data_IF_287875228221
#
_entry.id   IF_287875228221
#
_cell.length_a   1.000
_cell.length_b   1.000
_cell.length_c   1.000
_cell.angle_alpha   90.00
_cell.angle_beta   90.00
_cell.angle_gamma   90.00
#
_symmetry.space_group_name_H-M   'P 1'
#
loop_
_entity.id
_entity.type
_entity.pdbx_description
1 polymer ?
#
# COMPACT_ATOMS: atom_id res chain seq x y z
N UNK A 1 -12.51 -13.40 -25.69
CA UNK A 1 -12.72 -11.90 -24.44
C UNK A 1 -12.05 -12.44 -23.50
N UNK A 2 -12.36 -13.72 -22.56
CA UNK A 2 -12.39 -13.93 -21.47
C UNK A 2 -10.73 -14.04 -21.39
N UNK A 3 -10.40 -14.97 -22.07
CA UNK A 3 -8.67 -15.31 -22.29
C UNK A 3 -8.00 -14.41 -22.27
N UNK A 4 -8.00 -12.97 -22.90
CA UNK A 4 -7.75 -11.79 -22.56
C UNK A 4 -7.52 -11.14 -21.29
N UNK A 5 -9.28 -10.82 -20.92
CA UNK A 5 -9.48 -10.54 -19.48
C UNK A 5 -8.23 -11.30 -18.81
N UNK A 6 -8.78 -12.25 -18.91
CA UNK A 6 -7.54 -13.43 -17.65
C UNK A 6 -6.05 -13.44 -18.07
N UNK A 7 -5.60 -13.47 -18.93
CA UNK A 7 -4.59 -12.92 -19.23
C UNK A 7 -3.50 -11.34 -19.18
N UNK A 8 -4.59 -10.45 -19.09
CA UNK A 8 -4.36 -9.35 -18.58
C UNK A 8 -4.39 -9.17 -16.83
N UNK A 9 -5.17 -9.85 -15.99
CA UNK A 9 -5.27 -10.23 -14.56
C UNK A 9 -3.77 -10.92 -13.93
N UNK A 10 -3.32 -12.07 -15.07
CA UNK A 10 -2.08 -12.44 -14.24
C UNK A 10 -1.20 -11.83 -14.67
N UNK A 11 -1.18 -10.76 -15.54
CA UNK A 11 -0.08 -9.36 -15.87
C UNK A 11 0.07 -8.71 -14.55
N UNK A 12 -0.47 -8.50 -14.14
CA UNK A 12 -1.16 -7.83 -12.81
C UNK A 12 -0.62 -8.59 -11.59
N UNK A 13 -0.37 -9.90 -11.68
CA UNK A 13 -0.09 -10.65 -10.37
C UNK A 13 1.64 -10.21 -10.01
N UNK A 14 2.42 -10.25 -10.70
CA UNK A 14 3.92 -10.13 -10.62
C UNK A 14 4.15 -8.83 -10.71
N UNK A 15 3.45 -7.89 -11.07
CA UNK A 15 3.53 -6.47 -10.99
C UNK A 15 3.60 -6.10 -9.64
N UNK A 16 2.27 -6.09 -8.97
CA UNK A 16 1.95 -6.28 -7.72
C UNK A 16 2.91 -6.45 -6.77
N UNK A 17 3.53 -7.86 -6.91
CA UNK A 17 4.49 -8.87 -6.57
C UNK A 17 5.80 -8.00 -6.30
N UNK A 18 6.31 -7.77 -7.37
CA UNK A 18 7.36 -6.76 -7.43
C UNK A 18 7.57 -5.33 -6.38
N UNK A 19 6.11 -4.67 -6.89
CA UNK A 19 6.03 -3.70 -5.69
C UNK A 19 5.70 -3.42 -4.57
N UNK A 20 5.10 -4.55 -4.07
CA UNK A 20 4.97 -5.14 -2.50
C UNK A 20 6.41 -5.25 -1.88
N UNK A 21 7.27 -6.26 -2.56
CA UNK A 21 8.57 -6.31 -2.19
C UNK A 21 9.33 -5.35 -2.14
N UNK A 22 9.64 -4.47 -3.22
CA UNK A 22 10.37 -3.20 -3.37
C UNK A 22 9.63 -1.95 -2.14
N UNK A 23 8.16 -1.97 -2.07
CA UNK A 23 7.97 -1.33 -0.26
C UNK A 23 8.16 -1.67 0.44
N UNK A 24 8.10 -2.70 0.70
CA UNK A 24 8.85 -3.86 1.90
C UNK A 24 9.84 -3.39 2.55
N UNK A 25 10.87 -3.50 1.55
CA UNK A 25 12.08 -3.50 1.58
C UNK A 25 12.44 -2.10 2.00
N UNK A 26 12.20 -0.92 1.19
CA UNK A 26 12.15 0.36 1.59
C UNK A 26 11.33 0.60 2.91
N UNK A 27 10.73 0.25 3.30
CA UNK A 27 9.88 0.03 4.72
C UNK A 27 10.69 -0.78 5.69
N UNK A 28 11.36 -1.87 5.62
CA UNK A 28 11.80 -2.10 6.53
C UNK A 28 13.51 -1.68 6.12
N UNK A 29 14.08 -0.85 5.32
CA UNK A 29 15.27 -0.20 5.35
C UNK A 29 15.60 1.12 5.89
N UNK A 30 13.99 1.59 6.03
CA UNK A 30 13.99 3.05 7.04
C UNK A 30 14.87 3.11 8.63
N UNK A 31 15.72 3.42 8.78
CA UNK A 31 16.19 3.44 9.85
C UNK A 31 14.73 4.12 10.83
N UNK A 32 14.92 3.46 12.02
CA UNK A 32 13.76 3.58 12.88
C UNK A 32 13.46 2.10 13.86
N UNK A 33 13.99 2.42 15.11
CA UNK A 33 12.96 0.96 15.54
C UNK A 33 11.56 1.31 15.90
N UNK A 34 10.64 0.62 15.23
CA UNK A 34 9.39 0.77 15.59
C UNK A 34 8.89 0.64 17.03
N UNK A 35 10.08 0.12 18.09
CA UNK A 35 9.29 -0.04 19.34
C UNK A 35 10.03 1.36 20.24
N UNK A 36 10.79 1.92 19.40
CA UNK A 36 11.44 3.26 19.99
C UNK A 36 10.51 4.05 19.33
N UNK A 37 9.48 4.11 18.29
CA UNK A 37 8.50 4.99 17.86
C UNK A 37 7.28 4.92 18.94
N UNK A 38 7.06 3.35 19.18
CA UNK A 38 5.89 3.36 20.13
C UNK A 38 6.39 3.74 21.53
N UNK A 39 7.69 3.85 21.94
CA UNK A 39 8.17 4.02 23.52
C UNK A 39 7.80 5.75 23.26
N UNK A 40 8.55 6.60 22.16
CA UNK A 40 8.14 8.05 22.15
C UNK A 40 6.99 7.97 21.98
N UNK A 41 5.73 7.60 21.67
CA UNK A 41 4.06 7.93 21.55
C UNK A 41 3.38 7.37 22.80
N UNK A 42 4.09 6.60 23.33
CA UNK A 42 3.90 6.15 25.52
C UNK A 42 4.61 5.79 25.81
N UNK A 43 5.44 6.91 26.65
CA UNK A 43 6.68 6.32 26.97
C UNK A 43 6.36 5.87 29.12
N UNK A 44 4.77 6.29 29.41
CA UNK A 44 4.33 5.31 30.58
C UNK A 44 4.34 4.41 30.61
N UNK A 45 3.85 3.49 29.09
CA UNK A 45 4.00 1.95 29.34
C UNK A 45 4.70 1.39 28.89
N UNK A 46 6.25 1.87 28.16
CA UNK A 46 7.19 0.84 27.50
C UNK A 46 8.43 1.47 28.80
N UNK A 47 8.60 2.42 29.06
CA UNK A 47 9.68 3.05 29.94
C UNK A 47 10.54 2.33 30.91
N UNK A 48 9.52 1.21 31.79
CA UNK A 48 10.18 0.56 32.80
C UNK A 48 10.28 -0.90 33.15
N UNK A 49 10.28 -1.72 31.87
CA UNK A 49 10.61 -2.70 31.75
C UNK A 49 11.33 -3.46 30.60
N UNK A 50 12.84 -3.54 30.86
CA UNK A 50 13.75 -3.93 29.78
C UNK A 50 12.95 -5.76 29.17
N UNK A 51 12.41 -6.30 30.17
CA UNK A 51 11.51 -7.72 29.59
C UNK A 51 10.59 -7.63 28.75
N UNK A 52 9.66 -6.56 28.98
CA UNK A 52 8.59 -6.46 28.16
C UNK A 52 8.87 -6.01 26.79
N UNK A 53 10.23 -5.01 26.45
CA UNK A 53 10.61 -4.58 25.31
C UNK A 53 11.46 -5.74 24.55
N UNK A 54 11.80 -6.99 25.41
CA UNK A 54 12.10 -8.39 24.26
C UNK A 54 11.05 -8.93 23.81
N UNK A 55 10.11 -8.85 24.55
CA UNK A 55 8.52 -9.54 24.66
C UNK A 55 8.14 -9.37 23.75
N UNK A 56 8.18 -8.18 23.18
CA UNK A 56 7.44 -6.75 22.48
C UNK A 56 8.34 -7.04 21.16
N UNK A 57 9.53 -7.36 20.65
CA UNK A 57 10.62 -7.16 20.00
C UNK A 57 9.77 -9.04 19.35
N UNK A 58 10.00 -10.36 20.05
CA UNK A 58 9.86 -11.24 19.35
C UNK A 58 8.28 -11.61 19.34
N UNK A 59 7.48 -10.94 19.73
CA UNK A 59 6.08 -10.78 19.35
C UNK A 59 5.64 -10.15 17.74
N UNK A 60 6.54 -8.85 17.55
CA UNK A 60 6.76 -8.11 16.61
C UNK A 60 7.58 -8.91 15.26
N UNK A 61 8.03 -10.04 15.76
CA UNK A 61 9.57 -10.85 14.87
C UNK A 61 10.38 -9.43 14.48
N UNK A 62 10.87 -8.94 15.23
CA UNK A 62 11.44 -7.52 14.89
C UNK A 62 12.66 -7.96 14.58
N UNK A 63 13.31 -9.28 14.47
CA UNK A 63 14.58 -10.20 14.79
C UNK A 63 14.42 -11.13 13.38
N UNK A 64 13.46 -11.29 13.22
CA UNK A 64 13.26 -12.59 11.85
C UNK A 64 14.12 -11.85 10.47
N UNK A 65 14.73 -12.85 9.47
CA UNK A 65 15.44 -12.58 8.37
C UNK A 65 13.89 -12.40 7.33
N UNK A 66 14.58 -11.15 6.99
CA UNK A 66 13.55 -10.10 6.00
C UNK A 66 12.38 -10.95 4.65
N UNK A 67 12.97 -12.51 4.18
CA UNK A 67 12.12 -13.10 3.76
C UNK A 67 10.84 -13.89 4.89
N UNK A 68 11.09 -14.34 5.85
CA UNK A 68 10.45 -15.03 6.37
C UNK A 68 9.69 -13.88 6.37
N UNK A 69 10.19 -12.18 7.39
CA UNK A 69 8.93 -11.40 7.89
C UNK A 69 7.88 -10.80 6.42
N UNK A 70 8.77 -10.82 5.26
CA UNK A 70 7.73 -10.91 3.96
C UNK A 70 6.86 -11.83 3.48
N UNK A 71 7.08 -13.18 4.02
CA UNK A 71 5.94 -14.05 3.57
C UNK A 71 5.04 -14.36 4.62
N UNK A 72 5.72 -13.95 6.11
CA UNK A 72 4.36 -13.91 7.04
C UNK A 72 3.59 -12.70 6.75
N UNK A 73 3.75 -11.38 6.43
CA UNK A 73 2.82 -10.33 6.47
C UNK A 73 2.04 -10.60 5.21
N UNK A 74 3.07 -11.15 3.69
CA UNK A 74 1.84 -11.27 2.91
C UNK A 74 0.73 -12.32 3.19
N UNK A 75 1.19 -13.46 3.59
CA UNK A 75 0.08 -14.12 4.05
C UNK A 75 -1.11 -13.85 4.92
N UNK A 76 -0.63 -13.06 6.02
CA UNK A 76 -1.97 -12.07 6.84
C UNK A 76 -2.63 -10.95 5.82
N UNK A 77 -2.15 -10.50 4.87
CA UNK A 77 -2.67 -9.66 3.68
C UNK A 77 -3.11 -10.48 3.10
N UNK A 78 -3.46 -11.68 2.37
CA UNK A 78 -4.09 -12.67 1.77
C UNK A 78 -5.00 -13.17 2.67
N UNK A 79 -5.14 -13.28 3.59
CA UNK A 79 -6.09 -13.76 4.53
C UNK A 79 -7.01 -12.67 4.65
N UNK A 80 -6.47 -11.16 4.51
CA UNK A 80 -7.22 -10.21 4.78
C UNK A 80 -7.11 -9.23 6.03
N UNK A 81 -6.40 -9.95 6.52
CA UNK A 81 -5.55 -9.03 7.79
C UNK A 81 -4.03 -7.91 7.17
N UNK A 82 -5.16 -6.57 6.97
CA UNK A 82 -3.43 -5.64 6.28
C UNK A 82 -3.28 -5.16 7.79
N UNK A 83 -3.50 -5.31 9.05
CA UNK A 83 -2.75 -5.34 10.16
C UNK A 83 -3.38 -4.00 11.11
N UNK A 84 -2.40 -3.38 11.90
CA UNK A 84 -2.83 -2.01 12.91
C UNK A 84 -1.59 -0.91 12.78
N UNK A 85 -2.64 0.20 11.81
CA UNK A 85 -1.52 1.45 12.04
C UNK A 85 -0.74 2.12 13.41
N UNK A 86 0.13 1.90 13.79
CA UNK A 86 1.09 2.51 14.73
C UNK A 86 0.45 4.17 14.53
N UNK A 87 0.43 4.72 13.71
CA UNK A 87 0.35 6.24 13.57
C UNK A 87 -0.88 6.84 13.84
N UNK A 88 -1.39 5.93 13.18
CA UNK A 88 -3.43 6.60 13.29
C UNK A 88 -4.09 5.61 14.50
N UNK A 89 -3.59 4.71 15.02
CA UNK A 89 -3.86 4.11 15.78
C UNK A 89 -5.39 3.49 15.85
N UNK A 90 -5.45 2.80 14.45
CA UNK A 90 -6.78 2.02 13.66
C UNK A 90 -6.34 1.19 12.43
N UNK A 91 -7.23 0.29 12.85
CA UNK A 91 -7.01 -0.81 11.59
C UNK A 91 -6.85 -0.07 10.30
N UNK A 92 -5.73 -1.03 9.33
CA UNK A 92 -4.90 -0.61 8.21
C UNK A 92 -6.46 -0.45 7.53
N UNK A 93 -7.75 -1.39 7.19
CA UNK A 93 -8.59 -1.51 6.76
C UNK A 93 -9.94 -0.70 6.35
N UNK A 94 -9.90 -0.04 7.71
CA UNK A 94 -10.67 1.45 8.37
C UNK A 94 -10.11 2.66 7.56
N UNK A 95 -8.79 2.93 7.68
CA UNK A 95 -7.80 3.64 7.37
C UNK A 95 -8.35 3.97 5.84
N UNK A 96 -8.39 2.98 4.90
CA UNK A 96 -8.56 2.88 3.70
C UNK A 96 -10.09 2.86 3.44
N UNK A 97 -10.98 2.38 3.87
CA UNK A 97 -12.16 2.20 3.49
C UNK A 97 -12.54 4.41 3.98
N UNK A 98 -11.92 4.63 4.89
CA UNK A 98 -12.24 5.84 5.26
C UNK A 98 -11.76 7.28 3.97
N UNK A 99 -10.73 6.73 3.40
CA UNK A 99 -9.98 7.18 2.64
C UNK A 99 -10.66 7.54 0.97
N UNK A 100 -11.22 6.28 0.73
CA UNK A 100 -11.47 5.00 -0.57
C UNK A 100 -12.12 6.38 -1.43
N UNK A 101 -13.56 6.88 -0.25
CA UNK A 101 -14.52 7.72 -1.52
C UNK A 101 -13.87 9.14 -1.53
N UNK A 102 -13.10 9.69 -1.13
CA UNK A 102 -12.40 10.84 -1.79
C UNK A 102 -11.34 11.04 -2.83
N UNK A 103 -10.67 9.48 -2.94
CA UNK A 103 -9.96 9.11 -4.16
C UNK A 103 -10.57 9.11 -5.06
N UNK A 104 -12.05 8.23 -5.04
CA UNK A 104 -12.73 7.99 -6.01
C UNK A 104 -13.17 9.57 -6.48
N UNK A 105 -13.66 10.21 -6.00
CA UNK A 105 -14.38 11.65 -6.60
C UNK A 105 -13.32 12.36 -7.38
N UNK A 106 -11.86 12.22 -6.99
CA UNK A 106 -10.82 13.06 -7.48
C UNK A 106 -10.67 12.25 -8.69
N UNK A 107 -10.53 10.89 -8.66
CA UNK A 107 -9.76 10.03 -10.03
C UNK A 107 -10.95 10.16 -10.64
N UNK A 108 -12.26 10.25 -10.46
CA UNK A 108 -13.62 10.50 -11.62
C UNK A 108 -13.83 12.02 -12.20
N UNK A 109 -13.49 12.86 -11.38
CA UNK A 109 -13.28 13.86 -11.95
C UNK A 109 -12.28 14.31 -12.61
N UNK A 110 -11.44 13.65 -12.30
CA UNK A 110 -9.95 14.35 -12.87
C UNK A 110 -10.29 13.01 -14.73
N UNK A 111 -10.35 11.73 -14.72
CA UNK A 111 -10.92 11.40 -15.48
C UNK A 111 -11.88 11.93 -16.78
N UNK A 112 -12.78 12.56 -15.84
CA UNK A 112 -14.04 12.65 -16.74
C UNK A 112 -13.81 14.59 -17.48
N UNK A 113 -12.99 15.12 -16.77
CA UNK A 113 -12.27 16.51 -17.49
C UNK A 113 -11.56 15.73 -18.46
N UNK A 114 -10.58 15.13 -18.19
CA UNK A 114 -9.53 14.87 -19.03
C UNK A 114 -10.08 14.20 -20.67
N UNK A 115 -11.42 13.59 -20.26
CA UNK A 115 -12.22 12.77 -21.56
C UNK A 115 -12.89 14.52 -21.78
N UNK A 116 -13.32 14.89 -21.44
CA UNK A 116 -14.16 16.46 -22.18
C UNK A 116 -12.83 17.33 -22.72
N UNK A 117 -11.43 16.95 -22.42
CA UNK A 117 -10.43 17.99 -23.01
C UNK A 117 -9.90 16.73 -24.26
N UNK A 118 -9.86 15.76 -24.15
CA UNK A 118 -9.43 14.91 -24.67
C UNK A 118 -10.15 14.18 -26.29
N UNK A 119 -11.47 14.47 -26.06
CA UNK A 119 -12.12 14.05 -26.99
C UNK A 119 -12.10 15.30 -28.24
N UNK A 120 -12.30 16.45 -27.73
CA UNK A 120 -12.32 16.83 -28.74
C UNK A 120 -11.14 17.76 -29.54
N UNK A 121 -9.65 17.32 -28.63
CA UNK A 121 -8.23 17.16 -29.21
C UNK A 121 -8.08 16.38 -30.10
N UNK A 122 -8.93 14.47 -29.54
CA UNK A 122 -8.42 13.74 -30.57
C UNK A 122 -9.38 13.97 -31.72
N UNK A 123 -10.62 14.24 -31.43
CA UNK A 123 -11.10 14.76 -32.94
C UNK A 123 -10.74 15.41 -33.78
N UNK A 124 -10.52 16.75 -33.47
CA UNK A 124 -9.71 17.89 -34.53
C UNK A 124 -8.05 16.98 -35.28
N UNK A 125 -7.76 16.48 -34.12
CA UNK A 125 -6.60 15.86 -34.46
C UNK A 125 -6.90 14.54 -35.77
N UNK A 126 -7.95 13.65 -35.45
CA UNK A 126 -8.20 13.04 -36.54
C UNK A 126 -8.74 13.89 -38.11
N UNK A 127 -9.77 14.65 -37.87
CA UNK A 127 -9.97 15.67 -39.04
C UNK A 127 -9.04 15.85 -39.58
N UNK A 128 -7.88 16.72 -38.89
CA UNK A 128 -6.93 17.72 -39.66
C UNK A 128 -5.78 16.39 -40.59
N UNK A 129 -6.04 15.31 -39.94
CA UNK A 129 -4.61 14.35 -40.07
C UNK A 129 -4.87 13.76 -42.03
N UNK A 130 -6.15 13.92 -42.49
CA UNK A 130 -6.42 14.32 -44.10
C UNK A 130 -6.21 15.18 -45.11
N UNK A 131 -5.49 15.91 -44.32
CA UNK A 131 -5.80 17.15 -45.43
C UNK A 131 -4.08 17.90 -45.61
N UNK A 132 -3.47 16.67 -46.03
CA UNK A 132 -2.20 16.23 -47.28
C UNK A 132 -2.48 16.10 -48.17
#
# INVERSE_FOLDING_TARGET
MKVYFLKRFLELIPIFFAISIIIFVIMNSMPGDPLLQMRMQNPRAMANDPQRMKELREYYRLDDPLPLKYFTWLKSVLTGDLGYSSMYKTPVIDLIASRLPNTLILTITAWLIGLVVALPIGILSAVKKYST
#
